data_IF_410791733635
#
_entry.id   IF_410791733635
#
_cell.length_a   1.000
_cell.length_b   1.000
_cell.length_c   1.000
_cell.angle_alpha   90.00
_cell.angle_beta   90.00
_cell.angle_gamma   90.00
#
_symmetry.space_group_name_H-M   'P 1'
#
loop_
_entity.id
_entity.type
_entity.pdbx_description
1 polymer ?
#
# COMPACT_ATOMS: atom_id res chain seq x y z
N UNK A 1 -23.58 12.15 -13.82
CA UNK A 1 -23.11 11.48 -12.73
C UNK A 1 -22.48 11.29 -11.20
N UNK A 2 -23.30 10.36 -10.41
CA UNK A 2 -22.75 10.05 -9.35
C UNK A 2 -21.52 9.61 -8.87
N UNK A 3 -20.69 9.14 -9.88
CA UNK A 3 -19.30 8.89 -9.48
C UNK A 3 -18.41 9.82 -10.81
N UNK A 4 -17.68 10.54 -10.24
CA UNK A 4 -16.32 11.08 -11.61
C UNK A 4 -15.25 10.31 -10.91
N UNK A 5 -14.89 9.71 -12.00
CA UNK A 5 -13.37 9.40 -12.20
C UNK A 5 -13.00 9.19 -13.52
N UNK A 6 -11.74 9.33 -14.02
CA UNK A 6 -11.21 8.69 -15.38
C UNK A 6 -11.62 7.22 -16.28
N UNK A 7 -12.19 7.55 -17.58
CA UNK A 7 -12.66 6.22 -17.86
C UNK A 7 -12.37 5.67 -18.29
N UNK A 8 -10.44 5.53 -18.12
CA UNK A 8 -9.67 4.45 -18.27
C UNK A 8 -9.01 3.67 -16.86
N UNK A 9 -9.39 4.94 -15.97
CA UNK A 9 -9.60 3.96 -14.25
C UNK A 9 -10.63 3.17 -14.39
N UNK A 10 -12.12 3.42 -14.69
CA UNK A 10 -13.19 2.38 -14.38
C UNK A 10 -12.90 1.05 -14.89
N UNK A 11 -12.30 1.30 -16.06
CA UNK A 11 -12.24 -0.03 -17.03
C UNK A 11 -11.31 -0.88 -16.84
N UNK A 12 -9.97 -0.43 -16.39
CA UNK A 12 -9.16 -1.30 -15.22
C UNK A 12 -9.75 -1.57 -14.33
N UNK A 13 -10.57 -0.99 -13.38
CA UNK A 13 -10.98 -1.49 -12.07
C UNK A 13 -11.95 -2.69 -12.10
N UNK A 14 -13.03 -2.22 -13.25
CA UNK A 14 -13.76 -2.78 -13.51
C UNK A 14 -13.07 -4.43 -14.09
N UNK A 15 -11.72 -4.57 -14.69
CA UNK A 15 -11.78 -6.19 -14.92
C UNK A 15 -10.79 -6.13 -13.91
N UNK A 16 -10.51 -5.67 -13.09
CA UNK A 16 -10.02 -6.57 -11.80
C UNK A 16 -11.13 -7.26 -10.60
N UNK A 17 -12.21 -5.98 -10.74
CA UNK A 17 -13.56 -6.50 -9.43
C UNK A 17 -13.90 -7.58 -10.64
N UNK A 18 -14.10 -7.90 -11.82
CA UNK A 18 -14.51 -9.60 -12.58
C UNK A 18 -13.75 -10.36 -12.01
N UNK A 19 -12.57 -10.34 -11.89
CA UNK A 19 -11.27 -11.37 -11.32
C UNK A 19 -11.36 -11.70 -10.24
N UNK A 20 -11.79 -10.57 -9.61
CA UNK A 20 -12.25 -10.89 -8.13
C UNK A 20 -13.25 -11.97 -7.70
N UNK A 21 -14.29 -11.29 -8.54
CA UNK A 21 -15.05 -12.03 -8.35
C UNK A 21 -15.98 -13.68 -8.64
N UNK A 22 -15.09 -13.83 -9.82
CA UNK A 22 -14.46 -15.32 -10.39
C UNK A 22 -14.14 -16.11 -9.16
N UNK A 23 -13.16 -15.47 -8.21
CA UNK A 23 -12.65 -16.51 -7.36
C UNK A 23 -13.36 -16.29 -6.12
N UNK A 24 -14.13 -15.20 -5.87
CA UNK A 24 -14.73 -15.54 -4.93
C UNK A 24 -15.97 -16.51 -4.81
N UNK A 25 -16.33 -16.11 -6.66
CA UNK A 25 -17.79 -17.49 -6.64
C UNK A 25 -16.95 -18.45 -6.41
N UNK A 26 -15.85 -18.62 -7.12
CA UNK A 26 -15.52 -20.43 -6.63
C UNK A 26 -15.00 -20.66 -5.63
N UNK A 27 -14.56 -19.60 -4.71
CA UNK A 27 -14.25 -20.06 -3.20
C UNK A 27 -15.50 -20.56 -2.59
N UNK A 28 -16.54 -19.41 -2.89
CA UNK A 28 -17.98 -20.11 -2.24
C UNK A 28 -18.25 -21.79 -2.41
N UNK A 29 -18.36 -22.10 -3.90
CA UNK A 29 -18.77 -23.41 -4.35
C UNK A 29 -17.93 -24.18 -3.69
N UNK A 30 -16.50 -24.19 -3.08
CA UNK A 30 -15.34 -24.95 -2.63
C UNK A 30 -16.14 -24.88 -1.18
N UNK A 31 -16.66 -24.28 -0.29
CA UNK A 31 -17.33 -23.94 0.54
C UNK A 31 -18.58 -24.73 0.50
N UNK A 32 -19.14 -24.50 -0.23
CA UNK A 32 -20.54 -25.38 -0.17
C UNK A 32 -20.46 -26.80 -0.47
N UNK A 33 -19.53 -27.66 -1.53
CA UNK A 33 -19.23 -28.65 -1.75
C UNK A 33 -18.20 -29.17 -0.91
N UNK A 34 -17.30 -28.73 -0.04
CA UNK A 34 -16.38 -29.65 0.42
C UNK A 34 -16.71 -29.00 2.27
N UNK A 35 -16.83 -30.41 2.82
CA UNK A 35 -16.37 -29.99 4.40
C UNK A 35 -15.34 -29.50 5.21
N UNK A 36 -13.93 -29.55 4.10
CA UNK A 36 -12.34 -29.10 4.68
C UNK A 36 -12.67 -27.52 5.22
N UNK A 37 -11.90 -27.46 5.99
CA UNK A 37 -11.93 -26.16 7.03
C UNK A 37 -10.52 -25.34 6.39
N UNK A 38 -10.52 -24.22 5.78
CA UNK A 38 -9.54 -23.96 5.18
C UNK A 38 -8.87 -22.49 5.88
N UNK A 39 -9.18 -22.56 7.24
CA UNK A 39 -9.12 -21.57 8.10
C UNK A 39 -7.92 -21.07 8.63
N UNK A 40 -6.84 -22.55 8.71
CA UNK A 40 -5.90 -22.92 8.96
C UNK A 40 -4.85 -22.09 7.97
N UNK A 41 -5.02 -22.19 6.85
CA UNK A 41 -4.56 -21.49 5.89
C UNK A 41 -4.12 -20.10 5.90
N UNK A 42 -5.62 -19.83 6.01
CA UNK A 42 -5.85 -18.11 5.81
C UNK A 42 -4.77 -17.54 7.22
N UNK A 43 -4.75 -18.28 8.43
CA UNK A 43 -4.56 -18.16 9.59
C UNK A 43 -2.83 -18.01 9.60
N UNK A 44 -2.49 -18.40 8.82
CA UNK A 44 -1.17 -19.05 8.25
C UNK A 44 -0.56 -17.78 7.14
N UNK A 45 -1.49 -17.48 6.21
CA UNK A 45 -1.17 -16.18 5.67
C UNK A 45 -1.11 -14.99 6.38
N UNK A 46 -2.04 -14.65 7.25
CA UNK A 46 -2.22 -13.79 7.98
C UNK A 46 -0.98 -13.74 9.09
N UNK A 47 -0.27 -14.74 9.54
CA UNK A 47 0.69 -14.64 10.17
C UNK A 47 1.85 -14.00 9.56
N UNK A 48 1.87 -14.86 8.37
CA UNK A 48 3.21 -14.38 7.71
C UNK A 48 3.29 -12.61 7.03
N UNK A 49 2.00 -11.93 6.77
CA UNK A 49 1.82 -10.56 6.43
C UNK A 49 2.39 -9.86 7.63
N UNK A 50 1.80 -10.40 8.90
CA UNK A 50 2.53 -9.62 10.03
C UNK A 50 3.66 -9.29 10.35
N UNK A 51 4.50 -10.61 10.37
CA UNK A 51 6.06 -10.88 10.17
C UNK A 51 6.58 -9.82 9.16
N UNK A 52 6.26 -9.31 8.10
CA UNK A 52 6.47 -8.46 7.19
C UNK A 52 7.88 -8.01 7.92
N UNK A 53 9.33 -7.64 8.07
CA UNK A 53 10.07 -6.54 8.30
C UNK A 53 10.49 -6.49 7.52
N UNK A 54 11.75 -4.85 7.48
CA UNK A 54 12.50 -4.17 6.58
C UNK A 54 13.74 -4.98 6.37
N UNK A 55 13.97 -6.07 6.49
CA UNK A 55 15.22 -7.11 6.09
C UNK A 55 15.01 -7.58 4.98
N UNK A 56 16.46 -7.99 4.59
CA UNK A 56 16.35 -8.43 3.10
C UNK A 56 15.83 -10.12 3.24
N UNK A 57 16.36 -10.81 4.03
CA UNK A 57 15.97 -12.18 4.10
C UNK A 57 14.79 -12.16 4.47
N UNK A 58 13.96 -11.22 5.18
CA UNK A 58 12.70 -11.44 6.39
C UNK A 58 11.73 -11.62 4.22
N UNK A 59 11.67 -10.14 3.90
CA UNK A 59 11.13 -10.08 2.63
C UNK A 59 10.92 -11.45 2.05
N UNK A 60 12.62 -11.73 1.60
CA UNK A 60 12.72 -13.09 0.90
C UNK A 60 12.18 -14.08 1.40
N UNK A 61 12.29 -14.79 2.32
CA UNK A 61 11.51 -15.71 3.29
C UNK A 61 10.34 -15.98 2.90
N UNK A 62 9.64 -14.80 3.32
CA UNK A 62 8.01 -14.42 3.81
C UNK A 62 7.27 -14.89 1.60
N UNK A 63 8.52 -13.94 1.06
CA UNK A 63 7.26 -14.06 -0.01
C UNK A 63 7.62 -15.10 -0.97
N UNK A 64 8.50 -15.96 -0.59
CA UNK A 64 9.01 -18.08 -0.73
C UNK A 64 8.15 -18.66 0.15
N UNK A 65 7.38 -18.24 1.02
CA UNK A 65 6.64 -19.16 1.93
C UNK A 65 5.09 -19.04 1.44
N UNK A 66 4.76 -17.56 1.01
CA UNK A 66 3.72 -16.99 0.64
C UNK A 66 3.32 -17.58 -0.84
N UNK A 67 4.77 -17.97 -1.94
CA UNK A 67 4.53 -19.38 -2.94
C UNK A 67 4.37 -20.28 -2.89
N UNK A 68 4.83 -20.97 -1.78
CA UNK A 68 5.06 -22.69 -1.13
C UNK A 68 3.35 -22.71 -1.02
N UNK A 69 2.66 -21.73 0.02
CA UNK A 69 1.59 -21.67 0.00
C UNK A 69 0.28 -21.59 -0.96
N UNK A 70 0.23 -20.94 -2.29
CA UNK A 70 -0.60 -20.63 -3.17
C UNK A 70 -0.25 -22.03 -4.13
N UNK A 71 0.86 -22.84 -3.92
CA UNK A 71 1.42 -24.01 -4.88
C UNK A 71 1.12 -25.31 -3.89
N UNK A 72 0.35 -25.33 -2.81
CA UNK A 72 0.10 -26.05 -1.99
C UNK A 72 -1.34 -27.17 -2.07
N UNK A 73 -1.32 -28.38 -2.64
CA UNK A 73 -2.35 -29.04 -3.54
C UNK A 73 -3.40 -29.13 -1.72
N UNK A 74 -2.85 -28.97 -0.59
CA UNK A 74 -3.77 -29.60 0.37
C UNK A 74 -5.20 -28.37 0.68
N UNK A 75 -4.78 -26.86 -0.20
CA UNK A 75 -5.29 -26.04 0.12
C UNK A 75 -5.84 -25.39 -1.17
N UNK A 76 -6.98 -24.87 -1.75
CA UNK A 76 -7.43 -24.66 -3.16
C UNK A 76 -6.66 -23.08 -3.24
N UNK A 77 -5.95 -23.13 -4.51
CA UNK A 77 -5.18 -21.60 -4.57
C UNK A 77 -5.56 -20.49 -4.78
N UNK A 78 -7.11 -20.24 -5.31
CA UNK A 78 -8.03 -19.12 -5.03
C UNK A 78 -8.03 -19.06 -3.74
N UNK A 79 -8.48 -19.93 -2.80
CA UNK A 79 -8.63 -19.52 -1.62
C UNK A 79 -7.21 -19.43 -0.82
N UNK A 80 -6.11 -19.17 -0.69
CA UNK A 80 -4.76 -18.89 -0.57
C UNK A 80 -4.56 -17.37 -1.18
N UNK A 81 -4.85 -16.83 -2.30
CA UNK A 81 -4.49 -15.75 -3.05
C UNK A 81 -5.75 -15.21 -2.33
N UNK A 82 -6.99 -15.39 -2.44
CA UNK A 82 -8.01 -14.54 -1.09
C UNK A 82 -7.71 -13.83 0.00
N UNK A 83 -7.23 -15.37 0.18
CA UNK A 83 -6.67 -14.96 1.96
C UNK A 83 -5.50 -13.86 1.81
N UNK A 84 -4.87 -14.17 0.81
CA UNK A 84 -3.47 -13.27 0.71
C UNK A 84 -3.90 -11.60 0.71
N UNK A 85 -4.71 -11.50 -0.53
CA UNK A 85 -5.12 -10.51 -0.95
C UNK A 85 -5.74 -9.29 0.34
N UNK A 86 -6.77 -10.07 1.45
CA UNK A 86 -7.66 -9.83 2.11
C UNK A 86 -6.97 -9.13 3.45
N UNK A 87 -6.04 -10.26 3.75
CA UNK A 87 -4.88 -10.04 4.72
C UNK A 87 -3.63 -8.94 4.37
N UNK A 88 -3.25 -8.62 3.53
CA UNK A 88 -2.40 -7.40 3.62
C UNK A 88 -3.02 -6.37 3.22
N UNK A 89 -4.35 -5.92 2.82
CA UNK A 89 -5.01 -5.49 2.67
C UNK A 89 -5.95 -4.47 4.06
N UNK A 90 -5.99 -5.56 4.93
CA UNK A 90 -6.36 -5.67 6.61
C UNK A 90 -5.25 -5.12 7.56
N UNK A 91 -4.19 -5.88 7.15
CA UNK A 91 -3.04 -5.67 7.78
C UNK A 91 -2.31 -4.10 7.28
N UNK A 92 -2.67 -3.44 6.44
CA UNK A 92 -2.14 -2.08 6.41
C UNK A 92 -2.61 -0.76 6.91
N UNK A 93 -3.45 -0.99 7.66
CA UNK A 93 -4.03 -0.55 8.56
C UNK A 93 -3.43 -0.48 10.15
N UNK A 94 -2.89 -1.57 10.11
CA UNK A 94 -1.77 -1.84 11.29
C UNK A 94 -0.77 -0.66 11.36
N UNK A 95 -0.18 0.31 12.63
CA UNK A 95 0.75 0.92 12.77
C UNK A 95 2.06 0.00 12.74
N UNK A 96 2.06 -0.91 13.00
CA UNK A 96 3.33 -1.60 12.59
C UNK A 96 4.11 -2.24 11.08
N UNK A 97 2.99 -1.59 10.24
CA UNK A 97 2.52 -1.79 8.44
C UNK A 97 4.25 -1.75 8.18
N UNK A 98 5.25 -2.29 8.07
CA UNK A 98 6.24 -2.36 7.18
C UNK A 98 5.68 -2.33 5.47
N UNK A 99 5.10 -0.15 5.40
CA UNK A 99 4.83 -0.83 3.50
C UNK A 99 5.42 -1.27 2.50
N UNK A 100 6.86 -0.59 2.88
CA UNK A 100 8.00 -1.26 1.72
C UNK A 100 8.39 -2.76 1.50
N UNK A 101 8.30 -2.54 2.83
CA UNK A 101 8.49 -4.02 3.03
C UNK A 101 7.59 -5.22 2.60
N UNK A 102 6.24 -4.79 3.15
CA UNK A 102 5.22 -5.41 2.26
C UNK A 102 4.64 -5.18 0.79
N UNK A 103 4.90 -3.83 0.19
CA UNK A 103 5.59 -4.02 -1.21
C UNK A 103 6.26 -4.76 -2.06
N UNK A 104 7.59 -4.92 -1.14
CA UNK A 104 8.60 -5.87 -1.75
C UNK A 104 7.95 -7.55 -1.82
N UNK A 105 7.79 -7.68 -1.19
CA UNK A 105 6.84 -9.16 -0.74
C UNK A 105 5.88 -9.26 -1.56
N UNK A 106 5.04 -8.16 -2.07
CA UNK A 106 3.84 -7.98 -3.24
C UNK A 106 4.32 -8.00 -4.52
N UNK A 107 5.67 -6.95 -5.11
CA UNK A 107 6.11 -7.31 -6.09
C UNK A 107 6.92 -8.86 -6.73
N UNK A 108 7.31 -9.32 -5.06
CA UNK A 108 7.93 -10.89 -5.58
C UNK A 108 7.21 -12.11 -5.70
N UNK A 109 6.31 -11.99 -4.30
CA UNK A 109 4.78 -12.82 -5.25
C UNK A 109 4.47 -12.66 -6.94
N UNK A 110 3.57 -11.63 -6.98
CA UNK A 110 3.02 -11.75 -8.18
C UNK A 110 4.25 -11.63 -9.32
N UNK A 111 5.07 -11.25 -9.42
CA UNK A 111 6.27 -11.53 -10.63
C UNK A 111 6.46 -12.82 -10.49
N UNK A 112 5.51 -14.12 -9.73
CA UNK A 112 6.02 -15.37 -10.23
C UNK A 112 4.45 -15.93 -9.92
N UNK A 113 3.46 -15.47 -10.27
CA UNK A 113 2.02 -15.57 -10.12
C UNK A 113 1.18 -13.89 -10.94
N UNK A 114 1.70 -13.79 -11.58
CA UNK A 114 1.10 -12.44 -12.32
C UNK A 114 -0.27 -12.25 -12.33
N UNK A 115 -1.54 -13.03 -12.01
CA UNK A 115 -3.06 -12.64 -11.47
C UNK A 115 -2.78 -12.58 -10.58
N UNK A 116 -1.47 -12.50 -9.19
CA UNK A 116 -2.44 -12.29 -7.78
C UNK A 116 -2.35 -10.73 -7.86
N UNK A 117 -1.79 -10.20 -8.80
CA UNK A 117 -1.78 -8.58 -8.44
C UNK A 117 -3.21 -8.23 -9.01
N UNK A 118 -3.56 -8.61 -9.55
CA UNK A 118 -5.14 -8.16 -10.27
C UNK A 118 -6.18 -7.99 -9.08
N UNK A 119 -5.78 -9.31 -8.49
CA UNK A 119 -7.35 -9.66 -7.42
C UNK A 119 -6.52 -8.50 -5.80
N UNK A 120 -5.27 -8.43 -5.62
CA UNK A 120 -5.13 -8.04 -4.70
C UNK A 120 -5.43 -6.49 -4.93
N UNK A 121 -5.12 -5.47 -6.20
CA UNK A 121 -5.62 -4.48 -6.40
C UNK A 121 -7.32 -4.42 -6.34
N UNK A 122 -8.02 -5.22 -6.94
CA UNK A 122 -9.30 -5.38 -6.41
C UNK A 122 -10.05 -5.27 -5.02
N UNK A 123 -9.33 -6.17 -4.59
CA UNK A 123 -9.43 -6.08 -2.58
C UNK A 123 -9.01 -4.45 -2.55
N UNK A 124 -7.73 -3.66 -2.83
CA UNK A 124 -7.26 -2.25 -2.60
C UNK A 124 -8.64 -1.45 -3.07
N UNK A 125 -8.91 -1.56 -4.08
CA UNK A 125 -9.77 -0.90 -4.96
C UNK A 125 -11.23 -0.41 -3.83
N UNK A 126 -11.70 -2.01 -3.64
CA UNK A 126 -12.47 -1.81 -2.78
C UNK A 126 -12.62 -1.30 -1.55
N UNK A 127 -11.83 -1.84 -0.91
CA UNK A 127 -11.35 -1.11 0.09
C UNK A 127 -10.99 0.49 0.34
N UNK A 128 -10.61 1.14 -0.78
CA UNK A 128 -10.10 2.43 -0.86
C UNK A 128 -10.11 3.11 -2.24
N UNK A 129 -11.46 4.16 -2.94
CA UNK A 129 -11.83 3.99 -3.93
C UNK A 129 -10.79 5.68 -4.10
N UNK A 130 -9.38 5.68 -3.30
CA UNK A 130 -8.97 6.88 -4.08
C UNK A 130 -7.05 6.06 -4.73
N UNK A 131 -7.46 4.71 -4.43
CA UNK A 131 -6.28 3.64 -5.44
C UNK A 131 -6.78 3.44 -6.69
N UNK A 132 -8.41 4.09 -6.84
CA UNK A 132 -8.63 4.34 -8.77
C UNK A 132 -8.77 5.80 -9.00
N UNK A 133 -8.64 6.60 -8.20
CA UNK A 133 -9.20 7.94 -8.74
C UNK A 133 -10.62 8.06 -9.01
N UNK A 134 -11.16 7.71 -7.62
CA UNK A 134 -12.62 8.54 -7.74
C UNK A 134 -13.19 8.85 -6.90
N UNK A 135 -14.30 9.92 -7.17
CA UNK A 135 -14.69 10.64 -6.17
C UNK A 135 -16.16 10.34 -6.47
N UNK A 136 -17.06 10.22 -5.11
CA UNK A 136 -18.70 10.38 -5.11
C UNK A 136 -19.23 11.67 -4.86
N UNK A 137 -20.10 11.80 -5.51
CA UNK A 137 -21.17 13.22 -5.50
C UNK A 137 -22.31 12.30 -4.41
N UNK A 138 -22.53 13.08 -3.14
CA UNK A 138 -23.79 12.52 -2.12
C UNK A 138 -24.59 13.48 -3.26
N UNK A 139 -25.85 12.94 -3.43
CA UNK A 139 -27.18 13.43 -4.11
C UNK A 139 -28.33 12.53 -3.12
N UNK A 140 -29.74 12.98 -2.95
CA UNK A 140 -30.69 12.49 -1.95
C UNK A 140 -31.15 11.34 -3.24
N UNK A 141 -31.17 11.67 -4.37
CA UNK A 141 -31.52 10.37 -5.65
C UNK A 141 -30.52 9.27 -5.87
N UNK A 142 -29.20 9.41 -5.70
CA UNK A 142 -28.24 8.12 -5.39
C UNK A 142 -28.19 7.33 -4.59
N UNK A 143 -28.18 7.94 -3.24
CA UNK A 143 -28.72 7.38 -1.84
C UNK A 143 -29.77 7.41 -1.22
N UNK A 144 -30.05 6.76 -0.43
CA UNK A 144 -30.93 6.16 0.61
C UNK A 144 -31.17 6.93 1.61
N UNK A 145 -29.49 7.12 2.41
CA UNK A 145 -29.27 7.56 3.41
C UNK A 145 -28.20 8.45 3.60
N UNK A 146 -27.25 9.07 4.35
CA UNK A 146 -26.20 9.37 4.59
C UNK A 146 -25.11 8.46 5.19
N UNK A 147 -25.84 7.22 5.97
CA UNK A 147 -24.65 6.11 6.17
C UNK A 147 -24.76 5.41 4.61
N UNK A 148 -25.86 5.16 4.16
CA UNK A 148 -25.59 4.68 2.60
C UNK A 148 -24.28 5.51 1.86
N UNK A 149 -24.36 6.22 1.56
CA UNK A 149 -23.21 7.36 1.03
C UNK A 149 -21.85 6.61 1.72
N UNK A 150 -21.75 7.15 2.83
CA UNK A 150 -20.30 7.03 3.70
C UNK A 150 -19.87 5.61 3.57
N UNK A 151 -20.62 4.36 3.75
CA UNK A 151 -20.32 2.97 3.10
C UNK A 151 -19.78 2.95 1.71
N UNK A 152 -20.41 3.57 0.59
CA UNK A 152 -19.77 3.80 -0.64
C UNK A 152 -18.43 4.18 -0.55
N UNK A 153 -18.53 5.42 0.21
CA UNK A 153 -16.66 5.95 0.01
C UNK A 153 -15.84 5.03 0.92
N UNK A 154 -15.99 3.92 1.53
CA UNK A 154 -15.52 3.38 2.00
C UNK A 154 -15.03 3.24 3.53
N UNK A 155 -16.32 4.12 4.10
CA UNK A 155 -16.69 4.24 5.82
C UNK A 155 -16.87 2.43 6.91
N UNK A 156 -15.87 2.32 7.22
CA UNK A 156 -16.78 1.47 8.32
C UNK A 156 -17.58 1.51 9.13
N UNK A 157 -18.32 0.13 9.64
CA UNK A 157 -19.53 0.49 10.25
C UNK A 157 -19.30 -0.77 11.67
N UNK A 158 -18.99 0.08 12.70
CA UNK A 158 -18.83 -0.95 14.14
C UNK A 158 -19.91 -1.02 15.10
N UNK A 159 -20.23 -1.81 15.48
CA UNK A 159 -21.77 -2.32 16.42
C UNK A 159 -22.77 -1.35 16.17
N UNK A 160 -22.90 -0.92 14.68
CA UNK A 160 -24.11 -0.57 14.16
C UNK A 160 -23.69 1.26 14.28
N UNK A 161 -22.96 2.07 14.32
CA UNK A 161 -21.89 3.04 13.81
C UNK A 161 -21.27 3.23 13.02
N UNK A 162 -21.03 4.30 12.08
CA UNK A 162 -20.58 4.83 10.78
C UNK A 162 -18.96 4.90 11.52
N UNK A 163 -17.94 5.08 11.13
CA UNK A 163 -16.65 5.42 11.89
C UNK A 163 -16.82 6.71 11.45
N UNK A 164 -15.78 7.84 12.30
CA UNK A 164 -15.76 8.91 12.14
C UNK A 164 -14.47 9.47 11.47
N UNK A 165 -14.80 10.70 11.07
CA UNK A 165 -14.38 11.16 9.55
C UNK A 165 -12.44 10.99 9.94
N UNK A 166 -11.93 11.14 11.31
CA UNK A 166 -10.57 11.34 11.95
C UNK A 166 -9.94 9.80 11.45
N UNK A 167 -10.80 8.45 11.93
CA UNK A 167 -10.25 7.10 11.91
C UNK A 167 -10.35 6.64 10.30
N UNK A 168 -11.53 7.41 9.48
CA UNK A 168 -11.73 7.16 7.71
C UNK A 168 -10.51 7.61 7.43
N UNK A 169 -9.98 8.92 7.82
CA UNK A 169 -8.80 9.54 7.34
C UNK A 169 -7.76 8.72 7.55
N UNK A 170 -7.21 8.41 8.61
CA UNK A 170 -6.07 7.19 8.88
C UNK A 170 -6.13 5.80 7.96
N UNK A 171 -7.26 5.32 8.13
CA UNK A 171 -6.97 4.52 7.54
C UNK A 171 -6.64 4.71 5.54
N UNK A 172 -7.37 5.37 5.55
CA UNK A 172 -7.23 6.32 3.96
C UNK A 172 -5.68 6.56 3.78
N UNK A 173 -5.71 7.17 4.48
CA UNK A 173 -4.09 7.48 4.40
C UNK A 173 -3.13 6.04 4.36
N UNK A 174 -3.48 4.94 5.38
CA UNK A 174 -2.52 3.58 5.54
C UNK A 174 -2.57 3.26 4.14
N UNK A 175 -3.86 2.89 3.79
CA UNK A 175 -3.77 2.08 2.27
C UNK A 175 -3.60 3.16 1.28
N UNK A 176 -2.80 4.50 0.97
CA UNK A 176 -2.49 5.30 0.49
C UNK A 176 -1.00 5.36 0.54
N UNK A 177 -0.81 4.92 1.37
CA UNK A 177 0.63 4.76 1.66
C UNK A 177 0.80 3.28 1.11
N UNK A 178 0.91 2.56 1.32
CA UNK A 178 1.04 0.81 0.98
C UNK A 178 0.78 0.74 -0.80
N UNK A 179 -0.37 1.77 -1.28
CA UNK A 179 0.03 1.93 -2.47
C UNK A 179 0.57 2.64 -3.34
N UNK A 180 1.25 4.09 -2.72
CA UNK A 180 2.50 4.27 -3.16
C UNK A 180 3.63 3.83 -3.10
N UNK A 181 3.65 2.98 -1.93
CA UNK A 181 4.96 2.08 -1.61
C UNK A 181 5.14 1.02 -2.61
N UNK A 182 3.70 0.40 -2.87
CA UNK A 182 3.70 -1.11 -4.58
C UNK A 182 4.11 -0.10 -5.17
N UNK A 183 3.91 1.06 -5.78
CA UNK A 183 3.67 1.71 -7.22
C UNK A 183 5.64 2.30 -7.28
N UNK A 184 6.16 2.45 -6.24
CA UNK A 184 7.49 2.39 -6.66
C UNK A 184 8.85 1.61 -6.09
N UNK A 185 8.15 0.61 -5.50
CA UNK A 185 8.71 -0.66 -5.59
C UNK A 185 9.19 -1.35 -6.73
N UNK A 186 10.83 -1.71 -6.76
CA UNK A 186 11.12 -2.70 -8.01
C UNK A 186 12.29 -3.24 -7.55
N UNK A 187 12.27 -4.94 -6.88
CA UNK A 187 13.35 -5.25 -6.10
C UNK A 187 13.84 -5.49 -7.37
N UNK A 188 15.62 -5.93 -7.31
CA UNK A 188 16.33 -6.26 -8.29
C UNK A 188 16.35 -7.80 -8.84
N UNK A 189 15.59 -7.77 -9.85
CA UNK A 189 15.61 -8.98 -10.78
C UNK A 189 14.13 -9.57 -10.94
N UNK A 190 13.29 -8.36 -10.29
CA UNK A 190 11.55 -8.52 -10.36
C UNK A 190 10.86 -7.32 -11.02
N UNK A 191 10.41 -7.62 -11.65
CA UNK A 191 9.77 -6.43 -12.54
C UNK A 191 8.41 -6.72 -11.84
N UNK A 192 8.08 -5.16 -11.65
CA UNK A 192 6.54 -4.67 -10.86
C UNK A 192 5.43 -3.96 -12.25
N UNK A 193 4.70 -5.32 -12.14
CA UNK A 193 3.84 -4.98 -13.15
C UNK A 193 3.01 -3.76 -12.85
N UNK A 194 2.41 -3.59 -11.75
CA UNK A 194 1.77 -1.86 -11.48
C UNK A 194 2.85 -0.60 -10.84
N UNK A 195 3.95 -1.48 -11.52
CA UNK A 195 5.01 0.26 -10.72
C UNK A 195 4.52 1.40 -11.60
N UNK A 196 6.08 2.47 -11.70
CA UNK A 196 5.74 3.81 -11.89
C UNK A 196 4.97 4.63 -13.03
N UNK A 197 4.80 3.49 -14.33
CA UNK A 197 3.85 3.90 -14.94
C UNK A 197 2.48 4.33 -14.71
N UNK A 198 1.89 3.37 -13.80
CA UNK A 198 0.79 3.08 -13.08
C UNK A 198 0.55 4.36 -12.40
N UNK A 199 1.63 4.86 -11.23
CA UNK A 199 1.36 5.47 -10.52
C UNK A 199 1.55 6.95 -11.23
N UNK A 200 2.02 6.93 -12.30
CA UNK A 200 2.13 8.49 -13.14
C UNK A 200 0.36 8.81 -13.84
N UNK A 201 -0.02 7.33 -14.19
CA UNK A 201 -1.23 7.36 -14.58
C UNK A 201 -2.43 7.58 -13.38
N UNK A 202 -2.20 7.33 -11.93
CA UNK A 202 -2.85 7.81 -11.08
C UNK A 202 -3.06 9.25 -10.52
N UNK A 203 -1.79 9.61 -10.41
CA UNK A 203 -1.26 11.25 -10.58
C UNK A 203 -2.63 12.39 -11.64
N UNK A 204 -2.14 11.62 -12.95
CA UNK A 204 -2.70 12.41 -13.90
C UNK A 204 -4.30 12.36 -13.92
N UNK A 205 -4.83 11.16 -13.74
CA UNK A 205 -6.11 10.73 -13.59
C UNK A 205 -6.91 11.39 -12.07
N UNK A 206 -5.90 11.37 -11.19
CA UNK A 206 -6.27 12.48 -9.66
C UNK A 206 -6.50 13.67 -10.02
N UNK A 207 -5.55 14.27 -10.72
CA UNK A 207 -5.47 15.89 -10.81
C UNK A 207 -6.95 16.39 -11.80
N UNK A 208 -6.83 15.71 -12.71
CA UNK A 208 -7.72 16.07 -13.81
C UNK A 208 -8.95 15.54 -13.10
N UNK A 209 -9.21 14.76 -12.67
CA UNK A 209 -11.11 14.41 -12.26
C UNK A 209 -11.39 14.85 -10.90
N UNK A 210 -10.50 14.95 -9.79
CA UNK A 210 -10.66 14.80 -8.58
C UNK A 210 -10.79 16.18 -7.70
N UNK A 211 -12.07 16.55 -7.30
CA UNK A 211 -12.03 17.76 -6.75
C UNK A 211 -11.30 18.00 -5.15
N UNK A 212 -10.64 18.89 -5.40
CA UNK A 212 -9.90 19.34 -3.88
C UNK A 212 -10.68 19.69 -2.90
N UNK A 213 -10.49 18.53 -1.59
CA UNK A 213 -10.82 18.47 -0.35
C UNK A 213 -10.45 17.48 0.64
N UNK A 214 -10.63 17.18 1.94
CA UNK A 214 -9.41 16.63 3.15
C UNK A 214 -9.14 15.14 2.44
N UNK A 215 -10.28 14.35 1.67
CA UNK A 215 -10.09 13.54 1.54
C UNK A 215 -9.11 13.28 0.17
N UNK A 216 -9.21 13.76 -0.11
CA UNK A 216 -8.22 14.04 -1.54
C UNK A 216 -6.96 14.53 -1.50
N UNK A 217 -6.93 15.27 -0.45
CA UNK A 217 -6.00 15.94 -0.08
C UNK A 217 -4.31 15.23 1.18
N UNK A 218 -5.82 14.11 2.09
CA UNK A 218 -4.63 13.35 2.90
C UNK A 218 -4.35 11.79 1.76
N UNK A 219 -5.06 11.65 0.53
CA UNK A 219 -4.60 10.73 -0.43
C UNK A 219 -3.70 11.23 -1.18
N UNK A 220 -3.91 12.17 -1.63
CA UNK A 220 -2.47 12.50 -2.51
C UNK A 220 -0.77 13.10 -1.57
N UNK A 221 -1.13 13.64 -0.28
CA UNK A 221 -0.70 13.79 0.50
C UNK A 221 0.33 12.08 0.75
N UNK A 222 -0.21 11.41 1.30
CA UNK A 222 0.14 9.81 1.47
C UNK A 222 0.89 9.45 -0.14
N UNK A 223 0.35 9.32 -1.19
CA UNK A 223 1.30 8.87 -2.20
C UNK A 223 2.22 9.38 -2.50
N UNK A 224 2.16 10.90 -2.16
CA UNK A 224 3.31 11.53 -2.85
C UNK A 224 4.56 11.68 -1.93
N UNK A 225 4.55 11.00 -0.94
CA UNK A 225 5.77 10.60 0.09
C UNK A 225 5.95 9.51 -0.11
N UNK A 226 5.54 8.81 -0.12
CA UNK A 226 5.84 7.10 -0.65
C UNK A 226 6.43 6.60 -2.30
N UNK A 227 5.95 7.63 -3.08
CA UNK A 227 6.28 7.26 -4.45
C UNK A 227 6.53 8.36 -4.97
N UNK A 228 6.75 9.77 -4.72
CA UNK A 228 7.07 10.94 -5.19
C UNK A 228 8.95 11.07 -5.34
N UNK A 229 9.42 10.19 -4.76
CA UNK A 229 10.62 9.99 -5.08
C UNK A 229 11.11 8.67 -6.43
N UNK A 230 10.33 7.75 -6.61
CA UNK A 230 10.84 7.65 -7.15
C UNK A 230 10.08 7.77 -8.57
N UNK A 231 8.85 8.79 -8.74
CA UNK A 231 8.15 9.19 -10.03
C UNK A 231 9.33 10.26 -10.22
N UNK A 232 9.94 11.18 -9.29
CA UNK A 232 10.62 11.93 -9.77
C UNK A 232 12.04 11.79 -10.74
N UNK A 233 12.35 10.61 -9.59
CA UNK A 233 13.78 9.67 -10.65
C UNK A 233 13.47 9.27 -12.00
N UNK A 234 12.28 9.25 -12.32
CA UNK A 234 11.84 8.83 -13.46
C UNK A 234 11.61 9.62 -14.50
N UNK A 235 10.69 10.78 -14.37
CA UNK A 235 9.77 11.49 -14.84
C UNK A 235 10.56 12.71 -14.94
N UNK A 236 11.47 13.47 -13.88
CA UNK A 236 12.27 14.70 -13.83
C UNK A 236 11.63 16.03 -13.99
N UNK A 237 11.67 16.53 -14.92
CA UNK A 237 11.13 17.78 -15.20
C UNK A 237 9.40 17.82 -15.17
N UNK A 238 9.34 16.66 -15.88
CA UNK A 238 8.09 16.54 -16.15
C UNK A 238 7.18 15.96 -14.92
N UNK A 239 7.98 15.39 -13.21
CA UNK A 239 7.16 15.36 -12.34
C UNK A 239 7.49 17.04 -11.46
N UNK A 240 8.30 17.65 -11.98
CA UNK A 240 8.33 19.08 -11.34
C UNK A 240 7.10 19.73 -11.85
N UNK A 241 6.53 19.80 -13.21
CA UNK A 241 5.23 20.56 -13.85
C UNK A 241 3.98 19.69 -13.00
N UNK A 242 3.99 18.69 -12.79
CA UNK A 242 2.61 18.30 -11.72
C UNK A 242 3.09 18.71 -10.30
N UNK A 243 4.28 19.11 -10.08
CA UNK A 243 3.93 19.49 -8.84
C UNK A 243 3.56 20.76 -8.57
N UNK A 244 3.82 21.77 -9.59
CA UNK A 244 3.64 23.13 -9.63
C UNK A 244 1.98 23.43 -9.62
N UNK A 245 1.25 22.11 -10.58
CA UNK A 245 0.38 22.09 -10.73
C UNK A 245 -0.38 21.77 -9.24
N UNK A 246 0.16 20.74 -8.85
CA UNK A 246 -0.48 20.88 -7.08
C UNK A 246 -0.16 22.18 -6.07
N UNK A 247 0.78 22.58 -6.49
CA UNK A 247 1.04 24.05 -5.81
C UNK A 247 0.19 25.11 -6.22
N UNK A 248 -0.02 25.54 -7.28
CA UNK A 248 -0.38 26.33 -7.69
C UNK A 248 -1.87 26.42 -7.82
N UNK A 249 -2.67 25.20 -8.52
CA UNK A 249 -3.97 24.99 -8.57
C UNK A 249 -4.79 24.03 -7.64
N UNK A 250 -4.43 23.18 -7.08
CA UNK A 250 -4.79 21.79 -5.88
C UNK A 250 -4.89 22.40 -4.50
N UNK A 251 -3.34 23.32 -4.43
CA UNK A 251 -3.79 24.15 -2.73
C UNK A 251 -4.51 25.04 -2.80
N UNK A 252 -4.64 25.98 -4.06
CA UNK A 252 -5.06 27.25 -4.57
C UNK A 252 -6.84 26.91 -3.86
N UNK A 253 -7.08 25.78 -4.57
CA UNK A 253 -8.30 25.33 -4.58
C UNK A 253 -8.86 24.92 -2.81
N UNK A 254 -7.94 24.21 -2.09
CA UNK A 254 -8.09 23.49 -0.92
C UNK A 254 -8.35 25.08 -0.01
N UNK A 255 -7.76 26.49 0.02
CA UNK A 255 -7.11 27.45 0.54
C UNK A 255 -8.24 28.06 0.45
N UNK A 256 -9.07 28.15 -1.22
CA UNK A 256 -10.33 28.90 -1.36
C UNK A 256 -11.40 28.41 -0.28
N UNK A 257 -11.63 26.77 0.06
CA UNK A 257 -12.54 26.60 0.77
C UNK A 257 -12.59 27.44 2.38
N UNK A 258 -11.43 28.00 2.82
CA UNK A 258 -11.54 28.75 4.08
C UNK A 258 -12.00 27.89 5.17
N UNK A 259 -12.02 26.69 5.23
CA UNK A 259 -11.77 25.27 6.11
C UNK A 259 -10.73 24.96 6.94
N UNK A 260 -10.35 25.60 8.20
CA UNK A 260 -9.39 25.18 9.13
C UNK A 260 -8.85 24.19 9.09
N UNK A 261 -9.92 23.31 9.22
CA UNK A 261 -9.62 22.11 9.28
C UNK A 261 -8.52 21.33 7.94
N UNK A 262 -8.24 22.27 7.06
CA UNK A 262 -7.55 21.41 6.07
C UNK A 262 -6.02 22.22 6.45
N UNK A 263 -5.83 23.07 7.22
CA UNK A 263 -4.58 24.02 7.37
C UNK A 263 -2.79 22.88 7.49
N UNK A 264 -3.33 22.12 8.15
CA UNK A 264 -2.55 20.73 8.72
C UNK A 264 -1.79 20.18 7.29
N UNK A 265 -2.57 19.86 6.68
CA UNK A 265 -2.10 18.57 5.21
C UNK A 265 -2.30 19.90 4.21
N UNK A 266 -2.59 20.61 4.15
CA UNK A 266 -2.28 21.99 3.31
C UNK A 266 -0.64 22.23 3.47
N UNK A 267 -0.53 22.63 4.56
CA UNK A 267 1.23 23.37 4.87
C UNK A 267 2.09 21.94 4.53
N UNK A 268 1.21 20.30 5.06
CA UNK A 268 2.24 18.86 4.85
C UNK A 268 2.76 18.98 3.31
N UNK A 269 1.58 19.41 2.65
CA UNK A 269 2.34 19.09 1.14
C UNK A 269 2.78 20.31 0.21
N UNK A 270 2.27 21.33 1.48
CA UNK A 270 3.39 22.85 0.56
C UNK A 270 4.94 22.51 0.94
N UNK A 271 5.09 21.71 2.58
CA UNK A 271 6.39 21.59 2.88
C UNK A 271 7.27 20.25 2.23
N UNK A 272 6.24 19.57 1.50
CA UNK A 272 7.26 18.35 0.68
C UNK A 272 7.19 18.76 -0.58
N UNK A 273 6.59 20.00 -1.15
CA UNK A 273 6.95 20.60 -2.66
C UNK A 273 8.30 21.66 -2.43
N UNK A 274 8.14 22.02 -1.17
CA UNK A 274 8.94 23.39 -0.95
C UNK A 274 10.55 22.94 -0.63
N UNK A 275 10.15 22.05 0.41
CA UNK A 275 11.74 21.23 1.06
C UNK A 275 12.01 20.19 -0.05
N UNK A 276 11.39 20.20 -1.32
CA UNK A 276 11.63 19.08 -2.15
C UNK A 276 12.50 17.50 -1.63
N UNK A 277 11.05 17.18 -0.83
CA UNK A 277 11.48 15.71 -0.10
C UNK A 277 11.30 14.78 -0.81
N UNK A 278 10.73 15.04 -2.42
CA UNK A 278 10.69 13.78 -3.63
C UNK A 278 12.47 13.84 -3.88
N UNK A 279 13.24 14.28 -3.62
CA UNK A 279 14.38 14.44 -3.62
C UNK A 279 15.05 13.34 -2.39
N UNK A 280 14.69 13.07 -1.38
CA UNK A 280 15.42 12.23 -0.44
C UNK A 280 14.85 10.64 -0.49
N UNK A 281 14.93 9.18 -0.27
CA UNK A 281 14.65 8.40 -0.28
C UNK A 281 14.00 8.44 0.90
N UNK A 282 12.49 7.92 1.02
CA UNK A 282 11.65 7.43 1.71
C UNK A 282 11.90 6.41 2.73
N UNK A 283 11.66 6.68 3.82
CA UNK A 283 12.22 5.54 4.98
C UNK A 283 11.44 4.24 4.74
N UNK A 284 12.18 3.55 4.99
CA UNK A 284 11.96 2.01 4.54
C UNK A 284 11.83 1.39 3.18
N UNK A 285 12.42 2.37 2.50
CA UNK A 285 12.57 1.51 0.76
C UNK A 285 13.62 0.95 0.58
N UNK A 286 14.91 1.20 1.40
CA UNK A 286 16.34 0.25 1.51
C UNK A 286 15.96 -0.39 2.33
N UNK A 287 15.60 -2.08 1.57
CA UNK A 287 16.13 -2.84 2.53
C UNK A 287 17.04 -3.25 3.22
N UNK A 288 16.81 -3.16 4.63
CA UNK A 288 18.46 -3.50 5.80
C UNK A 288 18.92 -4.84 4.98
N UNK A 289 20.09 -4.49 5.31
CA UNK A 289 20.95 -6.08 5.07
C UNK A 289 21.27 -6.76 6.57
N UNK A 290 21.08 -7.75 6.94
CA UNK A 290 21.13 -8.93 8.20
C UNK A 290 21.81 -8.14 9.23
N UNK A 291 21.31 -8.57 10.44
CA UNK A 291 22.27 -7.44 11.51
C UNK A 291 23.17 -8.10 11.74
N UNK A 292 23.82 -9.15 11.03
CA UNK A 292 24.58 -10.48 11.37
C UNK A 292 26.35 -9.82 11.16
N UNK A 293 26.09 -8.78 10.76
CA UNK A 293 27.46 -8.09 10.01
C UNK A 293 28.47 -7.00 10.91
N UNK A 294 27.87 -6.70 11.92
CA UNK A 294 28.86 -5.73 12.93
C UNK A 294 28.89 -6.21 14.51
N UNK A 295 28.87 -7.19 14.63
CA UNK A 295 30.10 -8.02 15.74
C UNK A 295 31.21 -8.44 15.26
N UNK A 296 32.27 -7.87 14.68
CA UNK A 296 33.79 -7.88 15.24
C UNK A 296 34.41 -7.84 16.53
N UNK A 297 33.96 -8.69 17.30
CA UNK A 297 34.80 -8.64 18.13
C UNK A 297 36.09 -8.68 18.42
N UNK A 298 36.89 -7.46 18.37
CA UNK A 298 38.49 -7.98 18.50
C UNK A 298 39.00 -8.63 19.29
N UNK A 299 39.94 -9.89 18.13
CA UNK A 299 40.78 -10.80 18.92
C UNK A 299 41.25 -9.87 20.09
N UNK A 300 41.42 -10.15 21.50
CA UNK A 300 42.55 -9.59 22.23
C UNK A 300 43.95 -10.50 22.29
N UNK A 301 44.68 -9.63 21.56
CA UNK A 301 45.97 -10.11 21.30
C UNK A 301 46.88 -10.67 22.90
N UNK A 302 46.53 -12.08 23.05
CA UNK A 302 47.50 -11.99 24.51
C UNK A 302 48.86 -12.24 23.43
N UNK A 303 49.83 -11.44 24.23
CA UNK A 303 51.25 -11.19 24.06
C UNK A 303 51.73 -12.00 24.84
N UNK A 304 52.38 -12.88 24.59
CA UNK A 304 53.54 -13.74 25.50
C UNK A 304 54.61 -13.02 26.64
N UNK A 305 54.58 -12.96 27.54
CA UNK A 305 55.77 -12.27 28.25
C UNK A 305 55.84 -13.33 29.31
N UNK A 306 56.89 -13.87 28.90
CA UNK A 306 57.94 -15.23 29.61
C UNK A 306 58.85 -13.94 30.34
N UNK A 307 58.86 -14.15 31.67
CA UNK A 307 59.60 -13.83 32.58
C UNK A 307 59.85 -14.52 33.82
N UNK A 308 61.22 -15.52 33.45
CA UNK A 308 61.62 -16.19 35.20
C UNK A 308 61.63 -15.16 35.75
N UNK A 309 61.51 -15.51 36.92
CA UNK A 309 62.85 -15.34 38.54
C UNK A 309 62.14 -15.95 39.71
N UNK A 310 63.25 -16.65 40.19
CA UNK A 310 62.74 -17.34 41.66
C UNK A 310 62.80 -16.44 42.80
N UNK A 311 62.83 -17.36 43.60
CA UNK A 311 62.89 -17.16 45.17
C UNK A 311 61.86 -17.64 46.32
N UNK A 312 62.21 -18.29 46.90
CA UNK A 312 61.91 -19.18 48.16
C UNK A 312 60.93 -19.98 48.17
#
# INVERSE_FOLDING_TARGET
>A
DVVKAAKSALIVEQGRLQKFKEIDEKNREIHINFVQDFSSNERHVARLIRQIRGTKDNVRSKASELVKIFSNPACPQSISIAAFARKVVSHCESPDNAAFACAHVIVMVTSKMPHVMDVLLAEFHMACIFTVPKYIVYSKAAFESKEAYYKALGFQEDNGKIENVKDYLKRLESYMRLYGALVQTEPPGFQNAHGLKEGWAWLARFLNTLPANVYTAVALNAFLQMAGFGLFRRYRRQFQKILNVISEDYLGALKARGDSELKPIIAEIQSYIEDKKFLKEPEGRAMQDSLLSSVMVPESDHGYNQSNRYYY
#
